data_IF_339704452614
#
_entry.id   IF_339704452614
#
_cell.length_a   1.000
_cell.length_b   1.000
_cell.length_c   1.000
_cell.angle_alpha   90.00
_cell.angle_beta   90.00
_cell.angle_gamma   90.00
#
_symmetry.space_group_name_H-M   'P 1'
#
loop_
_entity.id
_entity.type
_entity.pdbx_description
1 polymer ?
#
# COMPACT_ATOMS: atom_id res chain seq x y z
N UNK A 1 16.49 -42.09 10.44
CA UNK A 1 15.49 -42.52 9.18
C UNK A 1 14.39 -41.56 9.70
N UNK A 2 14.35 -39.79 9.94
CA UNK A 2 13.24 -39.03 9.28
C UNK A 2 13.98 -37.46 9.72
N UNK A 3 14.79 -37.15 8.30
CA UNK A 3 15.65 -35.71 8.89
C UNK A 3 14.50 -34.88 8.88
N UNK A 4 14.96 -34.10 10.08
CA UNK A 4 14.93 -32.60 10.78
C UNK A 4 13.39 -32.16 9.83
N UNK A 5 12.51 -31.33 10.88
CA UNK A 5 11.72 -30.44 10.39
C UNK A 5 12.11 -29.55 10.22
N UNK A 6 12.76 -28.78 8.80
CA UNK A 6 13.01 -27.89 9.15
C UNK A 6 11.71 -26.66 8.83
N UNK A 7 11.58 -26.48 10.04
CA UNK A 7 10.65 -25.21 10.66
C UNK A 7 11.09 -24.08 9.59
N UNK A 8 11.27 -24.33 8.64
CA UNK A 8 11.20 -22.24 7.90
C UNK A 8 9.75 -21.95 8.27
N UNK A 9 9.78 -21.34 9.16
CA UNK A 9 9.03 -20.02 9.54
C UNK A 9 9.27 -18.90 8.22
N UNK A 10 8.25 -19.26 7.11
CA UNK A 10 8.51 -18.92 6.10
C UNK A 10 7.68 -16.96 6.65
N UNK A 11 8.21 -16.03 6.60
CA UNK A 11 7.82 -15.06 7.76
C UNK A 11 7.46 -14.15 6.54
N UNK A 12 6.43 -13.89 5.47
CA UNK A 12 5.92 -13.65 4.34
C UNK A 12 6.24 -12.03 5.18
N UNK A 13 6.88 -11.15 4.39
CA UNK A 13 7.21 -9.83 4.00
C UNK A 13 6.23 -9.20 4.24
N UNK A 14 6.11 -8.00 5.20
CA UNK A 14 4.98 -7.66 6.32
C UNK A 14 5.13 -5.96 5.19
N UNK A 15 3.91 -5.97 4.72
CA UNK A 15 3.86 -4.41 3.56
C UNK A 15 2.60 -4.00 3.78
N UNK A 16 2.37 -2.56 3.61
CA UNK A 16 1.74 -1.74 3.24
C UNK A 16 1.12 -1.63 1.79
N UNK A 17 0.06 -1.43 1.02
CA UNK A 17 -0.29 -1.42 -0.35
C UNK A 17 -0.94 -0.05 -0.50
N UNK A 18 -0.83 0.47 -1.45
CA UNK A 18 -1.48 1.44 -2.11
C UNK A 18 -1.57 0.73 -3.40
N UNK A 19 -2.97 0.76 -4.14
CA UNK A 19 -4.13 0.97 -4.99
C UNK A 19 -4.50 1.37 -5.88
N UNK A 20 -3.99 2.39 -6.56
CA UNK A 20 -4.94 3.14 -7.57
C UNK A 20 -4.25 4.09 -8.99
N UNK A 21 -5.06 4.55 -9.98
CA UNK A 21 -4.35 5.33 -10.73
C UNK A 21 -3.49 6.54 -10.54
N UNK A 22 -2.98 6.83 -11.68
CA UNK A 22 -2.74 8.45 -11.15
C UNK A 22 -3.68 9.35 -11.58
N UNK A 23 -3.93 10.23 -10.77
CA UNK A 23 -4.93 11.07 -10.87
C UNK A 23 -4.55 12.05 -9.94
N UNK A 24 -5.18 13.57 -9.72
CA UNK A 24 -4.88 14.47 -8.83
C UNK A 24 -4.82 13.87 -7.16
N UNK A 25 -5.93 12.99 -6.95
CA UNK A 25 -6.30 12.65 -5.61
C UNK A 25 -5.03 11.61 -5.08
N UNK A 26 -5.01 11.03 -5.96
CA UNK A 26 -3.77 9.78 -5.32
C UNK A 26 -2.95 10.51 -5.50
N UNK A 27 -2.43 11.38 -6.90
CA UNK A 27 -0.97 11.75 -6.19
C UNK A 27 -0.75 12.21 -5.27
N UNK A 28 -1.31 13.45 -4.49
CA UNK A 28 -1.48 13.95 -3.19
C UNK A 28 -1.61 13.41 -2.10
N UNK A 29 -1.94 12.72 -2.34
CA UNK A 29 -2.40 11.32 -1.27
C UNK A 29 -1.06 10.55 -0.67
N UNK A 30 -0.53 10.13 -2.04
CA UNK A 30 0.80 8.87 -2.30
C UNK A 30 1.84 9.82 -1.65
N UNK A 31 1.98 11.15 -2.39
CA UNK A 31 3.13 11.61 -1.97
C UNK A 31 3.25 11.81 -0.61
N UNK A 32 2.25 12.68 -0.15
CA UNK A 32 2.10 13.06 1.39
C UNK A 32 2.09 11.78 2.41
N UNK A 33 1.92 10.70 1.91
CA UNK A 33 2.21 9.25 2.90
C UNK A 33 3.22 9.14 2.44
N UNK A 34 3.79 8.90 1.55
CA UNK A 34 5.37 9.16 1.30
C UNK A 34 6.39 9.79 2.59
N UNK A 35 5.85 10.73 2.42
CA UNK A 35 6.68 11.85 3.25
C UNK A 35 6.37 11.94 4.67
N UNK A 36 4.97 11.34 5.19
CA UNK A 36 5.04 11.85 6.52
C UNK A 36 4.40 10.62 7.19
N UNK A 37 4.49 9.47 6.93
CA UNK A 37 4.04 8.32 7.45
C UNK A 37 5.41 6.95 7.07
N UNK A 38 5.30 6.73 6.13
CA UNK A 38 6.34 5.71 5.32
C UNK A 38 7.85 5.64 6.39
N UNK A 39 8.42 6.85 6.49
CA UNK A 39 9.57 6.76 7.09
C UNK A 39 9.51 6.39 9.16
N UNK A 40 8.34 6.39 8.75
CA UNK A 40 8.60 5.69 10.22
C UNK A 40 7.47 4.71 10.91
N UNK A 41 7.29 4.06 9.23
CA UNK A 41 6.70 2.97 9.95
C UNK A 41 7.57 1.69 9.26
N UNK A 42 8.05 0.53 9.80
CA UNK A 42 9.14 -0.92 9.56
C UNK A 42 8.92 -1.60 8.67
N UNK A 43 7.57 -1.49 7.74
CA UNK A 43 6.85 -2.17 6.41
C UNK A 43 7.42 -1.40 5.29
N UNK A 44 7.41 -2.70 4.57
CA UNK A 44 7.28 -1.51 2.83
C UNK A 44 6.09 -1.50 2.91
N UNK A 45 6.00 0.01 1.67
CA UNK A 45 5.06 0.37 1.12
C UNK A 45 5.01 0.27 -0.88
N UNK A 46 3.74 -1.08 -1.30
CA UNK A 46 4.18 -0.92 -2.20
C UNK A 46 2.88 -0.18 -2.85
N UNK A 47 3.13 0.30 -4.02
CA UNK A 47 2.30 1.32 -4.73
C UNK A 47 2.35 0.78 -6.20
N UNK A 48 0.65 0.39 -6.67
CA UNK A 48 0.35 -0.28 -7.37
C UNK A 48 -0.35 0.21 -8.31
N UNK A 49 -0.06 0.62 -9.57
CA UNK A 49 -1.40 1.01 -10.02
C UNK A 49 -0.88 2.14 -11.39
N UNK A 50 -1.52 2.44 -12.41
CA UNK A 50 -0.67 2.93 -13.66
C UNK A 50 -0.57 4.70 -13.88
N UNK A 51 0.78 4.92 -14.01
CA UNK A 51 1.16 6.38 -14.09
C UNK A 51 2.07 7.02 -12.77
N UNK A 52 2.17 6.13 -12.17
CA UNK A 52 3.15 6.35 -10.83
C UNK A 52 4.80 5.92 -11.07
N UNK A 53 5.19 4.77 -12.19
CA UNK A 53 6.76 4.77 -12.78
C UNK A 53 6.76 6.29 -12.75
N UNK A 54 6.29 7.13 -13.09
CA UNK A 54 7.15 8.40 -13.66
C UNK A 54 7.47 9.50 -12.16
N UNK A 55 7.17 8.84 -11.51
CA UNK A 55 7.40 9.02 -9.75
C UNK A 55 8.42 7.94 -8.92
N UNK A 56 9.08 7.01 -9.80
CA UNK A 56 10.02 5.73 -9.25
C UNK A 56 11.32 6.72 -8.86
N UNK A 57 11.90 7.11 -9.28
CA UNK A 57 13.05 7.52 -8.88
C UNK A 57 12.58 9.06 -7.77
N UNK A 58 12.02 9.47 -7.86
CA UNK A 58 11.48 10.58 -6.23
C UNK A 58 10.66 9.40 -5.11
N UNK A 59 10.37 8.52 -5.40
CA UNK A 59 9.20 8.02 -4.01
C UNK A 59 10.36 6.83 -3.57
N UNK A 60 11.48 6.12 -4.51
CA UNK A 60 12.27 5.17 -4.22
C UNK A 60 13.68 5.50 -3.33
N UNK A 61 13.55 6.59 -3.64
CA UNK A 61 14.69 7.31 -2.45
C UNK A 61 14.51 7.08 -0.75
N UNK A 62 12.76 6.42 -0.81
CA UNK A 62 12.73 6.06 0.64
C UNK A 62 13.25 4.61 0.67
N UNK A 63 13.92 4.26 1.25
CA UNK A 63 14.35 2.78 1.26
C UNK A 63 12.96 1.44 1.84
N UNK A 64 11.99 1.94 2.21
CA UNK A 64 10.80 0.81 2.43
C UNK A 64 9.87 1.34 1.24
N UNK A 65 9.83 2.22 0.15
CA UNK A 65 8.80 2.65 -0.78
C UNK A 65 9.26 1.60 -2.18
N UNK A 66 8.36 0.93 -2.92
CA UNK A 66 8.63 0.85 -3.95
C UNK A 66 7.55 0.94 -4.62
N UNK A 67 7.86 1.26 -6.01
CA UNK A 67 6.66 1.31 -7.04
C UNK A 67 6.56 0.50 -8.28
N UNK A 68 5.29 -0.29 -8.26
CA UNK A 68 5.46 -1.95 -9.01
C UNK A 68 5.06 -1.39 -10.20
N UNK A 69 4.05 -0.27 -10.42
CA UNK A 69 2.90 0.11 -11.45
C UNK A 69 2.07 -0.41 -11.78
N UNK A 70 2.21 -1.22 -13.01
CA UNK A 70 0.74 -2.20 -13.52
C UNK A 70 0.82 -3.33 -13.01
N UNK A 71 0.21 -4.41 -13.11
CA UNK A 71 0.12 -5.89 -12.22
C UNK A 71 -1.35 -6.55 -12.93
N UNK A 72 -0.27 -8.20 -13.31
CA UNK A 72 -1.79 -8.64 -13.75
C UNK A 72 -2.73 -9.42 -13.14
N UNK A 73 -2.49 -9.58 -11.69
CA UNK A 73 -2.90 -10.16 -10.93
C UNK A 73 -3.11 -9.60 -9.49
N UNK A 74 -4.25 -8.62 -8.77
CA UNK A 74 -4.16 -7.61 -7.61
C UNK A 74 -4.19 -8.59 -6.76
N UNK A 75 -5.04 -9.97 -5.94
CA UNK A 75 -5.68 -9.97 -5.44
C UNK A 75 -4.72 -10.98 -4.55
N UNK A 76 -3.37 -11.55 -4.86
CA UNK A 76 -2.52 -11.57 -4.31
C UNK A 76 -1.87 -10.55 -3.53
N UNK A 77 -1.73 -9.38 -4.28
CA UNK A 77 -1.02 -8.26 -3.46
C UNK A 77 -2.34 -7.88 -2.26
N UNK A 78 -3.52 -7.68 -2.12
CA UNK A 78 -4.36 -7.37 -1.30
C UNK A 78 -4.40 -8.53 -0.53
N UNK A 79 -4.11 -9.98 -0.69
CA UNK A 79 -4.47 -11.10 0.55
C UNK A 79 -2.91 -11.17 1.32
N UNK A 80 -1.95 -10.96 0.85
CA UNK A 80 -0.85 -10.81 1.47
C UNK A 80 -0.38 -9.55 2.26
N UNK A 81 -0.75 -8.51 2.12
CA UNK A 81 -0.92 -7.07 2.46
C UNK A 81 -1.52 -6.93 3.89
N UNK A 82 -0.73 -6.47 4.75
CA UNK A 82 -0.95 -5.98 5.70
C UNK A 82 -1.86 -5.04 6.42
N UNK A 83 -1.68 -3.88 5.28
CA UNK A 83 -2.54 -2.93 5.46
C UNK A 83 -2.55 -1.94 4.26
N UNK A 84 -4.14 -1.77 4.03
CA UNK A 84 -4.37 -1.20 2.22
C UNK A 84 -4.51 0.56 2.79
N UNK A 85 -3.82 1.04 2.61
CA UNK A 85 -3.78 3.03 2.49
C UNK A 85 -4.18 3.20 1.26
N UNK A 86 -5.16 4.42 1.59
CA UNK A 86 -5.89 5.10 0.99
C UNK A 86 -5.66 6.37 1.50
N UNK A 87 -4.86 7.40 1.06
CA UNK A 87 -4.44 8.82 1.27
C UNK A 87 -4.88 9.60 0.51
N UNK A 88 -5.93 9.67 0.21
CA UNK A 88 -6.92 10.35 -0.09
C UNK A 88 -7.25 11.58 0.59
N UNK A 89 -6.95 13.29 0.77
CA UNK A 89 -7.49 14.23 0.99
C UNK A 89 -8.72 14.32 0.67
N UNK A 90 -9.04 14.55 -0.41
CA UNK A 90 -10.07 15.45 -0.74
C UNK A 90 -10.67 15.03 -1.73
N UNK A 91 -12.33 14.25 -2.30
CA UNK A 91 -13.00 13.90 -3.03
C UNK A 91 -13.92 12.58 -2.52
N UNK A 92 -14.97 12.55 -3.18
CA UNK A 92 -16.19 12.03 -2.82
C UNK A 92 -15.81 10.57 -2.64
N UNK A 93 -14.83 9.84 -3.43
CA UNK A 93 -14.68 8.66 -2.72
C UNK A 93 -14.21 7.87 -1.86
N UNK A 94 -14.14 8.74 -0.46
CA UNK A 94 -14.19 8.52 0.68
C UNK A 94 -14.81 7.57 1.50
N UNK A 95 -16.13 6.98 0.84
CA UNK A 95 -16.68 5.94 1.00
C UNK A 95 -16.96 4.96 0.39
N UNK A 96 -16.11 4.79 -0.85
CA UNK A 96 -15.89 3.56 -1.86
C UNK A 96 -14.66 3.07 -0.84
N UNK A 97 -13.81 3.61 -0.47
CA UNK A 97 -12.13 2.63 -0.12
C UNK A 97 -12.91 2.58 0.94
N UNK A 98 -13.49 2.96 2.07
CA UNK A 98 -13.92 2.35 3.57
C UNK A 98 -14.48 1.23 3.36
N UNK A 99 -15.89 0.97 2.30
CA UNK A 99 -16.55 0.26 1.91
C UNK A 99 -15.34 -1.20 1.58
N UNK A 100 -14.60 -0.89 0.78
CA UNK A 100 -13.22 -2.14 0.65
C UNK A 100 -12.80 -2.37 1.37
N UNK A 101 -12.09 -1.33 2.52
CA UNK A 101 -11.54 -1.97 3.60
C UNK A 101 -12.16 -2.81 4.55
N UNK A 102 -13.56 -2.51 4.81
CA UNK A 102 -14.54 -3.24 5.60
C UNK A 102 -14.58 -4.73 4.60
N UNK A 103 -14.60 -4.52 3.81
CA UNK A 103 -15.17 -5.70 2.82
C UNK A 103 -13.65 -6.85 3.33
N UNK A 104 -12.76 -6.76 3.42
CA UNK A 104 -11.37 -7.53 3.57
C UNK A 104 -11.04 -7.83 4.57
N UNK A 105 -11.37 -7.34 5.92
CA UNK A 105 -11.75 -7.22 7.38
C UNK A 105 -10.18 -6.24 7.56
N UNK A 106 -9.77 -5.43 6.99
CA UNK A 106 -9.01 -4.44 7.15
C UNK A 106 -9.34 -3.28 8.17
N UNK A 107 -8.21 -2.88 8.97
CA UNK A 107 -8.26 -1.75 10.12
C UNK A 107 -7.92 -0.65 8.96
N UNK A 108 -8.73 0.16 9.13
CA UNK A 108 -8.77 1.65 8.03
C UNK A 108 -8.29 2.84 8.87
N UNK A 109 -7.31 3.87 8.39
CA UNK A 109 -7.31 4.77 9.72
C UNK A 109 -7.26 6.08 8.44
N UNK A 110 -8.09 7.00 8.57
CA UNK A 110 -8.12 7.91 7.87
C UNK A 110 -8.54 9.52 9.14
N UNK A 111 -7.88 10.55 8.43
CA UNK A 111 -8.17 11.78 9.23
C UNK A 111 -9.57 12.63 9.41
N UNK A 112 -10.61 12.63 10.05
CA UNK A 112 -11.78 13.41 10.16
C UNK A 112 -11.37 14.81 9.31
N UNK A 113 -12.27 15.36 8.14
CA UNK A 113 -12.22 16.86 8.34
C UNK A 113 -13.34 17.14 9.34
N UNK A 114 -12.89 18.25 9.90
CA UNK A 114 -13.43 19.00 11.06
C UNK A 114 -13.95 20.55 9.92
#
# INVERSE_FOLDING_TARGET
MSQLFKNHSNKKEKYVLFVGGLFYANEFGIKWFIKNVSPFISFKTYIIGSGFEKFKDEFEKYKNVRVIGKVDELSSWYLDAQYIIAPIFEGSEMKTKVAEAFMFGKKYLQRAQL
#
